data_IF_439220675058
#
_entry.id   IF_439220675058
#
_cell.length_a   1.000
_cell.length_b   1.000
_cell.length_c   1.000
_cell.angle_alpha   90.00
_cell.angle_beta   90.00
_cell.angle_gamma   90.00
#
_symmetry.space_group_name_H-M   'P 1'
#
loop_
_entity.id
_entity.type
_entity.pdbx_description
1 polymer ?
#
# COMPACT_ATOMS: atom_id res chain seq x y z
N UNK A 1 -19.14 7.72 15.97
CA UNK A 1 -18.07 6.63 15.66
C UNK A 1 -17.04 6.50 16.89
N UNK A 2 -16.92 5.38 17.44
CA UNK A 2 -15.69 4.73 18.19
C UNK A 2 -14.64 5.04 18.19
N UNK A 3 -13.71 5.39 19.15
CA UNK A 3 -11.99 5.69 18.77
C UNK A 3 -11.41 4.25 18.29
N UNK A 4 -10.77 3.89 17.66
CA UNK A 4 -9.65 2.55 17.53
C UNK A 4 -8.58 2.74 18.73
N UNK A 5 -8.20 1.76 18.79
CA UNK A 5 -6.69 1.55 19.36
C UNK A 5 -5.43 2.46 18.84
N UNK A 6 -4.82 3.10 19.76
CA UNK A 6 -3.81 4.01 19.00
C UNK A 6 -2.60 3.15 18.16
N UNK A 7 -2.62 2.09 18.35
CA UNK A 7 -1.70 0.87 17.61
C UNK A 7 -2.08 0.62 16.09
N UNK A 8 -3.29 1.20 15.98
CA UNK A 8 -4.25 0.76 14.82
C UNK A 8 -3.61 1.27 13.72
N UNK A 9 -3.29 0.37 12.36
CA UNK A 9 -2.44 0.74 11.05
C UNK A 9 -3.59 0.49 10.40
N UNK A 10 -4.07 1.01 8.98
CA UNK A 10 -4.80 0.50 8.39
C UNK A 10 -4.48 -0.19 7.33
N UNK A 11 -3.02 -0.28 6.58
CA UNK A 11 -2.39 -1.15 5.77
C UNK A 11 -1.09 -1.13 5.49
N UNK A 12 -0.21 -2.26 5.51
CA UNK A 12 1.08 -2.40 5.44
C UNK A 12 1.76 -1.37 4.55
N UNK A 13 2.85 -0.72 5.11
CA UNK A 13 3.78 0.25 4.47
C UNK A 13 4.08 -0.19 2.74
N UNK A 14 4.57 -1.27 2.54
CA UNK A 14 4.77 -1.85 1.59
C UNK A 14 3.31 -1.86 0.66
N UNK A 15 2.39 -2.48 0.96
CA UNK A 15 1.01 -2.41 0.55
C UNK A 15 0.79 -1.05 -0.42
N UNK A 16 0.74 -0.32 0.78
CA UNK A 16 0.39 1.24 0.18
C UNK A 16 1.43 1.79 -0.32
N UNK A 17 2.81 1.19 -0.54
CA UNK A 17 3.70 1.96 -1.52
C UNK A 17 3.52 1.40 -3.01
N UNK A 18 3.03 0.17 -2.87
CA UNK A 18 2.48 -0.11 -3.94
C UNK A 18 0.99 0.30 -4.66
N UNK A 19 0.29 0.98 -4.24
CA UNK A 19 -0.73 1.40 -4.61
C UNK A 19 -2.07 0.87 -3.64
N UNK A 20 -1.75 0.21 -2.91
CA UNK A 20 -2.52 -0.66 -1.70
C UNK A 20 -4.18 -0.75 -2.64
N UNK A 21 -3.50 -2.21 -3.48
CA UNK A 21 -4.75 -2.79 -4.19
C UNK A 21 -5.32 -4.16 -3.09
N UNK A 22 -4.41 -4.31 -2.36
CA UNK A 22 -4.68 -5.66 -1.53
C UNK A 22 -4.64 -5.18 0.30
N UNK A 23 -5.46 -5.67 1.15
CA UNK A 23 -5.41 -5.13 2.65
C UNK A 23 -5.80 -6.12 3.70
N UNK A 24 -4.71 -6.81 4.00
CA UNK A 24 -5.73 -7.44 5.03
C UNK A 24 -5.54 -7.19 6.67
N UNK A 25 -6.98 -7.39 6.98
CA UNK A 25 -7.35 -7.03 8.24
C UNK A 25 -8.61 -8.40 9.22
N UNK A 26 -8.73 -8.63 10.31
CA UNK A 26 -9.50 -9.42 11.20
C UNK A 26 -9.49 -10.92 10.46
N UNK A 27 -8.79 -11.51 9.48
CA UNK A 27 -8.89 -12.78 8.96
C UNK A 27 -9.61 -12.72 7.48
N UNK A 28 -9.80 -11.37 6.59
CA UNK A 28 -10.02 -10.66 5.60
C UNK A 28 -9.31 -10.49 4.71
N UNK A 29 -9.09 -10.46 3.50
CA UNK A 29 -8.15 -9.88 2.65
C UNK A 29 -9.61 -8.96 1.57
N UNK A 30 -9.14 -7.34 1.69
CA UNK A 30 -9.77 -6.54 1.17
C UNK A 30 -9.54 -6.25 -0.30
N UNK A 31 -9.93 -6.46 -1.94
CA UNK A 31 -8.84 -5.78 -2.89
C UNK A 31 -9.49 -5.59 -3.64
N UNK A 32 -8.53 -5.13 -4.91
CA UNK A 32 -9.41 -4.26 -6.11
C UNK A 32 -9.35 -5.13 -7.05
N UNK A 33 -11.01 -5.69 -7.37
CA UNK A 33 -10.77 -7.07 -8.68
C UNK A 33 -10.34 -6.32 -9.38
N UNK A 34 -9.36 -6.63 -10.37
CA UNK A 34 -9.11 -5.75 -11.75
C UNK A 34 -9.97 -6.48 -12.83
N UNK A 35 -10.17 -7.48 -12.56
CA UNK A 35 -11.32 -8.62 -13.46
C UNK A 35 -12.93 -7.48 -13.85
N UNK A 36 -13.33 -6.79 -12.45
CA UNK A 36 -14.59 -6.46 -12.25
C UNK A 36 -13.95 -4.86 -12.17
N UNK A 37 -13.26 -4.16 -13.10
CA UNK A 37 -13.39 -2.31 -12.76
C UNK A 37 -12.43 -1.92 -11.92
N UNK A 38 -11.16 -2.94 -11.29
CA UNK A 38 -10.71 -2.77 -9.99
C UNK A 38 -12.00 -2.57 -8.86
N UNK A 39 -13.24 -2.90 -8.97
CA UNK A 39 -13.86 -2.94 -7.37
C UNK A 39 -13.89 -3.38 -6.63
N UNK A 40 -14.10 -3.04 -5.52
CA UNK A 40 -13.98 -3.34 -4.10
C UNK A 40 -14.88 -5.32 -3.86
N UNK A 41 -13.81 -5.99 -3.18
CA UNK A 41 -14.02 -7.32 -2.85
C UNK A 41 -13.58 -7.48 -1.87
N UNK A 42 -13.87 -8.89 -1.21
CA UNK A 42 -13.38 -9.40 0.25
C UNK A 42 -13.28 -11.01 0.02
N UNK A 43 -12.56 -11.79 0.24
CA UNK A 43 -11.77 -13.20 0.37
C UNK A 43 -11.19 -13.25 1.63
N UNK A 44 -11.25 -14.43 1.96
CA UNK A 44 -10.25 -15.52 2.54
C UNK A 44 -8.87 -15.32 2.52
N UNK A 45 -8.00 -15.16 3.55
CA UNK A 45 -6.42 -14.86 2.84
C UNK A 45 -6.07 -16.20 2.06
N UNK A 46 -6.69 -17.29 2.08
CA UNK A 46 -6.78 -18.82 0.97
C UNK A 46 -7.16 -18.47 -0.45
N UNK A 47 -7.96 -17.50 -0.62
CA UNK A 47 -8.43 -17.01 -1.72
C UNK A 47 -9.87 -17.79 -1.67
N UNK A 48 -10.84 -18.20 -0.60
CA UNK A 48 -11.41 -18.87 -0.86
C UNK A 48 -13.06 -17.59 -0.11
N UNK A 49 -14.20 -17.96 -0.24
CA UNK A 49 -15.41 -16.95 -0.28
C UNK A 49 -15.16 -15.74 -0.68
N UNK A 50 -14.96 -15.31 -2.09
CA UNK A 50 -14.81 -13.99 -2.99
C UNK A 50 -15.91 -13.11 -3.34
N UNK A 51 -16.05 -12.27 -2.57
CA UNK A 51 -17.34 -11.67 -2.93
C UNK A 51 -17.68 -10.41 -2.90
N UNK A 52 -17.84 -9.60 -3.72
CA UNK A 52 -17.87 -8.11 -4.29
C UNK A 52 -18.64 -7.77 -3.46
N UNK A 53 -18.29 -5.94 -2.95
CA UNK A 53 -18.83 -5.30 -2.06
C UNK A 53 -19.09 -4.24 -2.24
N UNK A 54 -18.54 -3.27 -3.68
CA UNK A 54 -19.29 -2.49 -4.16
C UNK A 54 -19.05 -1.82 -5.65
N UNK A 55 -19.46 -1.31 -5.92
CA UNK A 55 -19.12 -1.00 -7.31
C UNK A 55 -18.18 0.13 -7.81
N UNK A 56 -17.66 0.94 -6.58
CA UNK A 56 -16.16 1.97 -6.88
C UNK A 56 -15.09 1.48 -6.87
N UNK A 57 -14.29 2.01 -8.31
CA UNK A 57 -12.94 1.38 -8.21
C UNK A 57 -12.34 1.81 -7.16
N UNK A 58 -11.41 1.14 -7.06
CA UNK A 58 -10.57 1.46 -5.42
C UNK A 58 -9.03 1.06 -5.45
N UNK A 59 -8.33 1.60 -4.80
CA UNK A 59 -6.90 1.77 -4.48
C UNK A 59 -6.96 2.58 -3.39
N UNK A 60 -5.41 2.45 -2.83
CA UNK A 60 -5.30 2.85 -1.40
C UNK A 60 -5.98 2.48 -0.07
N UNK A 61 -6.37 1.27 -0.21
CA UNK A 61 -7.21 0.25 0.91
C UNK A 61 -7.20 0.11 2.19
N UNK A 62 -7.99 0.81 3.34
CA UNK A 62 -6.80 0.88 4.58
C UNK A 62 -8.36 -0.03 5.35
N UNK A 63 -8.15 -0.46 6.39
CA UNK A 63 -8.98 -0.94 7.21
C UNK A 63 -8.27 -1.10 8.95
N UNK A 64 -9.50 -0.81 9.48
CA UNK A 64 -9.64 -0.38 11.15
C UNK A 64 -10.41 -0.24 11.81
N UNK A 65 -10.80 -0.87 12.68
CA UNK A 65 -12.27 -1.05 13.61
C UNK A 65 -13.48 -1.55 12.61
N UNK A 66 -14.34 -0.95 12.79
CA UNK A 66 -15.46 -1.36 12.16
C UNK A 66 -15.52 -0.99 10.66
N UNK A 67 -14.24 -0.31 9.91
CA UNK A 67 -14.31 0.22 8.72
C UNK A 67 -13.60 0.07 8.38
N UNK A 68 -14.18 0.43 6.62
CA UNK A 68 -12.91 0.46 5.31
C UNK A 68 -12.51 1.56 4.88
N UNK A 69 -11.14 1.97 4.04
CA UNK A 69 -11.06 3.31 3.82
C UNK A 69 -10.52 3.35 2.59
N UNK A 70 -11.10 3.60 1.50
CA UNK A 70 -10.39 3.44 -0.23
C UNK A 70 -10.26 5.14 -0.80
N UNK A 71 -9.32 4.83 -1.67
CA UNK A 71 -9.54 6.04 -2.72
C UNK A 71 -10.41 5.38 -3.90
N UNK A 72 -11.29 6.20 -4.24
CA UNK A 72 -12.53 5.94 -5.44
C UNK A 72 -11.86 6.61 -6.40
N UNK A 73 -11.10 5.52 -7.74
CA UNK A 73 -10.81 5.89 -8.71
C UNK A 73 -11.72 6.13 -9.86
N UNK A 74 -12.98 5.39 -10.07
CA UNK A 74 -13.80 5.74 -10.97
C UNK A 74 -14.69 4.54 -9.97
N UNK A 75 -15.87 4.16 -11.47
CA UNK A 75 -17.02 2.87 -10.60
C UNK A 75 -17.04 1.91 -12.16
N UNK A 76 -17.79 0.56 -11.74
CA UNK A 76 -18.22 -0.19 -12.43
C UNK A 76 -19.09 -0.23 -13.30
N UNK A 77 -19.59 -0.56 -14.21
CA UNK A 77 -20.81 -0.75 -14.87
C UNK A 77 -21.95 -0.05 -14.77
N UNK A 78 -23.24 -0.41 -14.72
CA UNK A 78 -24.41 0.53 -14.51
C UNK A 78 -24.65 1.41 -13.39
N UNK A 79 -23.83 1.22 -12.63
CA UNK A 79 -23.90 1.73 -11.19
C UNK A 79 -23.32 3.04 -11.31
N UNK A 80 -22.98 4.05 -12.33
CA UNK A 80 -23.10 5.40 -12.29
C UNK A 80 -23.50 5.73 -13.74
N UNK A 81 -24.46 6.88 -13.63
CA UNK A 81 -24.34 7.75 -14.71
C UNK A 81 -22.97 8.57 -15.00
N UNK A 82 -22.89 8.48 -16.62
CA UNK A 82 -21.33 9.28 -17.04
C UNK A 82 -20.56 10.05 -16.00
N UNK A 83 -20.98 10.80 -15.00
CA UNK A 83 -20.44 11.94 -14.25
C UNK A 83 -20.24 11.16 -12.81
N UNK A 84 -20.99 10.20 -12.36
CA UNK A 84 -20.44 9.10 -11.03
C UNK A 84 -19.00 9.07 -11.38
N UNK A 85 -19.04 7.89 -12.31
CA UNK A 85 -17.97 7.19 -13.25
C UNK A 85 -16.69 7.97 -13.08
N UNK A 86 -16.41 9.01 -13.05
CA UNK A 86 -14.93 9.94 -12.92
C UNK A 86 -15.15 10.90 -11.95
N UNK A 87 -16.19 10.43 -10.51
CA UNK A 87 -15.72 11.07 -9.18
C UNK A 87 -14.72 10.62 -8.59
N UNK A 88 -14.03 11.36 -8.10
CA UNK A 88 -12.53 10.67 -7.29
C UNK A 88 -12.73 11.14 -5.97
N UNK A 89 -13.23 10.37 -5.27
CA UNK A 89 -13.07 10.53 -3.40
C UNK A 89 -12.41 9.54 -2.48
N UNK A 90 -11.87 9.85 -1.92
CA UNK A 90 -11.49 9.16 -0.53
C UNK A 90 -12.70 9.28 0.50
N UNK A 91 -12.77 7.72 0.29
CA UNK A 91 -14.11 7.50 0.85
C UNK A 91 -14.05 6.30 2.58
N UNK A 92 -15.19 6.54 3.42
CA UNK A 92 -15.27 5.08 4.01
C UNK A 92 -16.36 4.55 3.92
N UNK A 93 -16.50 2.97 4.28
CA UNK A 93 -17.86 2.37 4.26
C UNK A 93 -17.35 0.97 5.31
N UNK A 94 -18.74 0.51 5.61
CA UNK A 94 -18.59 -0.32 6.64
C UNK A 94 -17.58 -1.38 6.10
N UNK A 95 -17.23 -2.57 7.16
CA UNK A 95 -16.72 -4.05 6.20
C UNK A 95 -17.19 -4.97 5.18
N UNK A 96 -18.48 -4.26 5.15
CA UNK A 96 -19.31 -5.42 4.42
C UNK A 96 -19.36 -4.35 2.84
N UNK A 97 -18.82 -2.88 3.31
CA UNK A 97 -18.99 -2.45 1.97
C UNK A 97 -20.04 -1.44 1.83
N UNK A 98 -21.19 -1.64 2.96
CA UNK A 98 -22.17 -0.69 3.21
C UNK A 98 -22.07 0.65 3.76
N UNK A 99 -23.02 1.16 3.90
CA UNK A 99 -23.08 2.72 4.46
C UNK A 99 -21.93 3.65 3.55
N UNK A 100 -21.47 4.03 2.74
CA UNK A 100 -20.72 4.91 1.84
C UNK A 100 -20.51 5.71 2.42
N UNK A 101 -19.54 6.82 2.84
CA UNK A 101 -19.66 8.29 3.05
C UNK A 101 -18.47 8.83 2.77
N UNK A 102 -18.30 9.88 1.53
CA UNK A 102 -17.39 10.77 1.24
C UNK A 102 -16.72 11.45 2.16
N UNK A 103 -15.82 11.14 2.20
CA UNK A 103 -14.36 11.95 3.24
C UNK A 103 -13.70 13.16 2.78
N UNK A 104 -12.88 12.86 1.42
CA UNK A 104 -12.93 14.50 0.60
C UNK A 104 -12.70 13.91 -0.67
N UNK A 105 -12.56 14.97 -1.61
CA UNK A 105 -12.69 14.76 -3.04
C UNK A 105 -11.23 15.13 -3.47
N UNK A 106 -10.23 15.48 -2.35
CA UNK A 106 -8.83 16.20 -2.70
C UNK A 106 -8.28 14.69 -3.47
N UNK A 107 -7.10 15.35 -4.34
CA UNK A 107 -6.55 14.17 -4.89
C UNK A 107 -5.39 13.49 -4.23
N UNK A 108 -5.64 12.19 -3.51
CA UNK A 108 -4.95 11.14 -2.71
C UNK A 108 -4.19 10.65 -3.26
N UNK A 109 -2.35 11.07 -3.27
CA UNK A 109 -1.61 10.18 -3.13
C UNK A 109 -1.12 8.69 -2.71
N UNK A 110 -1.17 9.47 -1.15
CA UNK A 110 -1.33 8.08 -0.51
C UNK A 110 -1.71 8.52 0.91
N UNK A 111 -2.71 8.01 1.70
CA UNK A 111 -3.25 7.50 2.89
C UNK A 111 -2.77 6.64 3.54
N UNK A 112 -2.79 6.78 5.03
CA UNK A 112 -2.71 5.37 5.86
C UNK A 112 -3.08 5.96 7.10
N UNK A 113 -3.91 5.24 7.77
CA UNK A 113 -4.54 5.04 9.00
C UNK A 113 -3.87 4.93 9.99
N UNK A 114 -3.91 5.83 11.23
CA UNK A 114 -3.00 5.40 12.47
C UNK A 114 -3.77 5.34 13.72
N UNK A 115 -4.13 4.71 14.54
CA UNK A 115 -5.29 5.57 15.68
C UNK A 115 -6.56 5.33 14.78
N UNK A 116 -7.21 6.58 15.31
CA UNK A 116 -8.20 7.25 14.86
C UNK A 116 -8.12 8.57 13.68
N UNK A 117 -6.68 8.58 13.60
CA UNK A 117 -6.36 9.34 12.43
C UNK A 117 -5.73 9.05 11.37
N UNK A 118 -6.92 9.89 9.88
CA UNK A 118 -6.22 9.22 8.40
C UNK A 118 -5.01 10.61 8.39
N UNK A 119 -4.07 10.19 8.02
CA UNK A 119 -3.20 10.48 7.43
C UNK A 119 -2.79 10.70 5.80
N UNK A 120 -3.37 12.23 5.14
CA UNK A 120 -3.58 12.24 3.47
C UNK A 120 -2.31 13.01 3.41
N UNK A 121 -1.84 12.46 2.12
CA UNK A 121 -0.78 13.08 1.16
C UNK A 121 -1.54 13.77 0.04
N UNK A 122 -1.64 14.79 -0.35
CA UNK A 122 -2.32 15.36 -1.56
C UNK A 122 -1.62 16.01 -2.73
N UNK A 123 -1.58 15.49 -3.65
CA UNK A 123 -0.96 16.72 -5.12
C UNK A 123 -1.85 17.45 -5.88
N UNK A 124 -1.98 18.63 -5.54
CA UNK A 124 -3.03 19.68 -6.83
C UNK A 124 -2.26 20.07 -7.32
N UNK A 125 -2.91 21.40 -8.16
CA UNK A 125 -2.46 22.66 -8.65
C UNK A 125 -1.72 23.27 -7.71
N UNK A 126 -2.66 23.26 -6.70
CA UNK A 126 -1.67 24.58 -5.23
C UNK A 126 -0.52 23.31 -5.06
N UNK A 127 0.11 23.10 -5.03
CA UNK A 127 1.22 21.59 -4.87
C UNK A 127 1.08 20.80 -4.03
N UNK A 128 1.73 20.11 -3.12
CA UNK A 128 1.35 19.02 -2.20
C UNK A 128 0.82 20.11 -0.82
N UNK A 129 -0.06 18.72 -0.35
CA UNK A 129 -0.71 19.26 1.00
C UNK A 129 -0.52 17.57 1.78
N UNK A 130 0.02 18.02 3.39
CA UNK A 130 -0.18 16.32 4.24
C UNK A 130 -0.78 16.91 4.95
N UNK A 131 -1.70 16.18 5.73
CA UNK A 131 -2.83 16.78 6.66
C UNK A 131 -3.08 15.72 7.03
N UNK A 132 -3.83 15.53 8.44
CA UNK A 132 -4.38 14.38 9.50
C UNK A 132 -5.65 14.85 9.46
N UNK A 133 -7.13 13.95 9.53
CA UNK A 133 -8.09 14.13 9.59
C UNK A 133 -8.70 13.06 10.52
N UNK A 134 -9.78 13.22 11.51
CA UNK A 134 -10.35 12.58 11.90
C UNK A 134 -11.27 11.45 11.08
N UNK A 135 -11.57 10.21 11.66
CA UNK A 135 -12.08 9.33 10.61
C UNK A 135 -13.69 9.76 10.39
N UNK A 136 -13.84 10.41 10.93
CA UNK A 136 -15.35 10.68 11.33
C UNK A 136 -15.78 12.21 10.72
N UNK A 137 -14.46 12.77 10.24
CA UNK A 137 -14.20 13.90 9.08
C UNK A 137 -14.12 15.13 9.97
N UNK A 138 -14.09 15.38 11.21
CA UNK A 138 -13.42 16.15 12.09
C UNK A 138 -12.23 16.36 12.24
N UNK A 139 -11.75 17.50 12.83
CA UNK A 139 -10.06 18.13 12.99
C UNK A 139 -9.32 18.05 12.59
N UNK A 140 -9.64 18.18 11.20
CA UNK A 140 -8.59 18.68 9.83
C UNK A 140 -7.54 19.82 10.54
N UNK A 141 -6.41 18.94 10.24
CA UNK A 141 -4.97 19.88 10.76
C UNK A 141 -4.09 19.85 9.70
N UNK A 142 -3.34 21.08 8.73
CA UNK A 142 -2.52 20.87 8.19
C UNK A 142 -0.85 20.58 8.74
N UNK A 143 -0.14 19.93 8.45
CA UNK A 143 1.07 19.27 9.09
C UNK A 143 2.56 19.45 8.10
N UNK A 144 1.92 19.63 7.17
CA UNK A 144 3.46 19.91 5.76
C UNK A 144 2.43 20.22 4.65
N UNK A 145 3.50 21.46 4.05
CA UNK A 145 3.05 21.95 2.33
C UNK A 145 3.86 21.32 1.30
N UNK A 146 4.96 19.70 1.37
CA UNK A 146 5.70 19.57 0.70
C UNK A 146 5.65 17.53 1.22
N UNK A 147 6.09 17.06 0.23
CA UNK A 147 5.73 15.16 0.28
C UNK A 147 5.92 14.79 1.46
N UNK A 148 5.23 14.40 2.07
CA UNK A 148 5.66 12.97 3.05
C UNK A 148 4.79 11.78 3.05
N UNK A 149 5.46 10.86 2.67
CA UNK A 149 4.87 9.59 2.57
C UNK A 149 4.19 8.50 3.99
N UNK A 150 3.02 8.55 4.16
CA UNK A 150 2.65 8.31 5.28
C UNK A 150 2.40 6.64 5.52
N UNK A 151 3.42 6.09 4.80
CA UNK A 151 2.81 4.65 4.93
C UNK A 151 3.01 3.63 5.68
N UNK A 152 4.61 4.00 6.24
CA UNK A 152 5.28 3.25 7.25
C UNK A 152 4.82 4.02 8.49
N UNK A 153 3.96 3.34 9.09
CA UNK A 153 3.50 3.59 10.99
C UNK A 153 3.71 2.78 10.90
N UNK A 154 4.31 2.78 12.93
CA UNK A 154 4.62 1.65 13.99
C UNK A 154 4.58 2.04 14.92
N UNK A 155 3.22 1.60 15.76
CA UNK A 155 3.13 2.37 17.61
C UNK A 155 3.33 3.85 17.68
N UNK A 156 2.11 4.53 16.73
CA UNK A 156 2.19 5.44 16.59
C UNK A 156 2.89 6.75 16.34
N UNK A 157 4.40 6.09 14.95
CA UNK A 157 5.01 6.86 14.48
C UNK A 157 5.02 6.71 13.34
N UNK A 158 5.00 7.77 12.48
CA UNK A 158 4.96 7.48 11.02
C UNK A 158 6.32 7.74 10.30
N UNK A 159 7.15 7.04 9.71
CA UNK A 159 8.70 6.73 9.62
C UNK A 159 8.74 7.43 7.74
N UNK A 160 9.38 7.97 7.48
CA UNK A 160 9.60 9.37 5.91
C UNK A 160 10.88 9.43 5.41
N UNK A 161 10.93 9.46 4.50
CA UNK A 161 12.00 9.63 4.10
C UNK A 161 12.13 11.59 3.51
N UNK A 162 13.07 12.57 3.08
CA UNK A 162 12.98 13.74 3.43
C UNK A 162 12.49 14.31 2.24
N UNK A 163 11.76 14.88 1.60
CA UNK A 163 12.02 15.13 -0.29
C UNK A 163 12.28 16.15 -0.37
N UNK A 164 12.87 17.36 0.31
CA UNK A 164 12.86 18.45 0.20
C UNK A 164 14.63 18.51 -0.35
N UNK A 165 15.64 19.01 1.25
CA UNK A 165 16.55 19.39 0.89
C UNK A 165 17.43 17.97 0.90
N UNK A 166 16.87 17.03 1.44
CA UNK A 166 17.60 15.36 1.86
C UNK A 166 16.62 14.70 1.64
N UNK A 167 17.20 13.13 1.64
CA UNK A 167 16.26 11.69 1.80
C UNK A 167 16.57 11.06 3.51
N UNK A 168 17.38 11.77 4.25
CA UNK A 168 17.42 11.56 5.55
C UNK A 168 15.85 10.30 6.00
N UNK A 169 15.93 9.98 6.98
CA UNK A 169 14.98 9.26 7.76
C UNK A 169 14.33 10.24 9.12
N UNK A 170 13.41 10.39 8.57
CA UNK A 170 12.36 11.11 9.75
C UNK A 170 11.08 10.35 10.39
N UNK A 171 10.79 10.62 11.89
CA UNK A 171 9.89 10.23 12.59
C UNK A 171 9.00 11.14 13.07
N UNK A 172 7.50 10.95 12.57
CA UNK A 172 6.64 11.61 13.05
C UNK A 172 5.91 11.43 14.22
N UNK A 173 5.74 12.06 15.49
CA UNK A 173 5.06 11.27 16.10
C UNK A 173 3.08 11.63 16.34
N UNK A 174 2.78 10.78 15.66
CA UNK A 174 1.23 11.01 16.00
C UNK A 174 0.40 11.44 17.18
N UNK A 175 0.80 11.61 18.04
CA UNK A 175 0.31 11.74 19.28
C UNK A 175 1.08 13.50 19.35
N UNK A 176 2.02 14.22 19.08
CA UNK A 176 1.99 15.32 19.38
C UNK A 176 2.44 16.16 17.90
N UNK A 177 2.25 15.54 16.87
CA UNK A 177 2.82 16.13 14.93
C UNK A 177 4.13 16.64 15.66
N UNK A 178 5.06 16.20 16.22
CA UNK A 178 6.81 16.31 16.11
C UNK A 178 7.24 15.87 15.14
N UNK A 179 8.40 15.92 15.15
CA UNK A 179 9.00 15.97 14.18
C UNK A 179 10.63 15.61 14.16
N UNK A 180 11.10 14.68 13.87
CA UNK A 180 12.33 14.02 14.37
C UNK A 180 13.61 13.37 13.45
N UNK A 181 15.04 13.79 13.85
CA UNK A 181 15.58 12.71 12.30
C UNK A 181 16.19 11.54 12.96
N UNK A 182 15.98 10.39 12.35
CA UNK A 182 16.04 9.30 13.06
C UNK A 182 17.44 8.72 12.73
N UNK A 183 17.72 9.35 11.23
CA UNK A 183 18.79 8.59 10.51
C UNK A 183 18.97 9.16 9.66
N UNK A 184 20.50 10.16 9.15
CA UNK A 184 20.81 10.62 8.15
C UNK A 184 21.17 10.21 6.74
N UNK A 185 20.57 9.07 6.56
CA UNK A 185 20.73 7.86 5.56
C UNK A 185 20.18 8.83 4.30
N UNK A 186 20.74 8.32 2.84
CA UNK A 186 19.98 8.45 1.93
C UNK A 186 18.59 6.94 1.28
N UNK A 187 17.26 7.70 1.67
CA UNK A 187 16.52 6.63 1.36
C UNK A 187 15.53 7.22 0.34
N UNK A 188 14.60 5.75 -0.24
CA UNK A 188 13.74 6.22 -1.12
C UNK A 188 13.02 4.80 -0.01
N UNK A 189 11.51 5.10 0.10
CA UNK A 189 10.39 4.55 0.21
C UNK A 189 10.81 3.41 1.44
N UNK A 190 10.86 3.88 2.28
CA UNK A 190 11.56 2.94 3.85
C UNK A 190 10.18 2.07 4.53
N UNK A 191 10.28 1.00 4.96
CA UNK A 191 9.40 0.23 5.35
C UNK A 191 10.15 -0.30 6.71
N UNK A 192 9.65 0.19 7.63
CA UNK A 192 10.39 -0.19 9.27
C UNK A 192 9.17 -1.40 9.40
N UNK A 193 10.13 -2.27 9.99
CA UNK A 193 9.84 -3.84 10.47
C UNK A 193 11.12 -4.10 11.57
N UNK A 194 10.52 -4.23 12.89
CA UNK A 194 11.02 -4.71 14.12
C UNK A 194 12.25 -3.32 14.12
N UNK A 195 13.50 -4.18 14.19
CA UNK A 195 14.75 -3.13 13.98
C UNK A 195 14.91 -2.76 13.21
N UNK A 196 14.61 -2.84 11.70
CA UNK A 196 14.89 -2.72 10.36
C UNK A 196 14.36 -1.34 9.75
N UNK A 197 14.85 -0.84 8.92
CA UNK A 197 14.42 -0.04 7.66
C UNK A 197 15.11 -0.72 6.69
N UNK A 198 13.71 -1.03 5.79
CA UNK A 198 14.21 -1.51 4.38
C UNK A 198 13.48 -0.16 3.28
N UNK A 199 14.74 -0.37 2.59
CA UNK A 199 14.48 0.80 1.69
C UNK A 199 15.63 0.63 0.48
N UNK A 200 15.35 2.12 -0.78
CA UNK A 200 15.80 1.79 -2.16
C UNK A 200 16.64 2.91 -1.51
N UNK A 201 18.44 2.28 -2.10
CA UNK A 201 19.51 3.48 -1.80
C UNK A 201 19.76 4.04 -2.66
N UNK A 202 19.39 5.80 -2.64
CA UNK A 202 19.08 6.57 -3.64
C UNK A 202 20.66 6.98 -4.63
N UNK A 203 21.85 6.81 -3.27
CA UNK A 203 23.56 7.47 -3.61
C UNK A 203 23.89 5.92 -4.21
N UNK A 204 23.80 4.42 -4.21
CA UNK A 204 23.71 3.72 -5.09
C UNK A 204 23.06 3.23 -6.42
N UNK A 205 22.43 3.82 -6.82
CA UNK A 205 21.57 3.58 -7.85
C UNK A 205 20.27 2.89 -7.60
N UNK A 206 19.88 3.01 -6.57
CA UNK A 206 18.56 2.13 -6.10
C UNK A 206 18.73 0.97 -5.73
N UNK A 207 19.47 0.34 -5.26
CA UNK A 207 19.96 -1.03 -4.59
C UNK A 207 18.96 -1.29 -3.40
N UNK A 208 18.73 -2.29 -3.33
CA UNK A 208 17.94 -2.34 -2.20
C UNK A 208 18.56 -2.92 -0.68
N UNK A 209 18.12 -2.17 0.23
CA UNK A 209 19.61 -2.49 1.70
C UNK A 209 18.12 -2.10 2.81
N UNK A 210 18.50 -2.55 4.02
CA UNK A 210 18.18 -2.63 4.74
C UNK A 210 19.06 -1.67 6.20
N UNK A 211 18.48 -1.52 7.03
CA UNK A 211 19.20 -0.25 8.10
C UNK A 211 18.80 -1.02 9.73
N UNK A 212 19.56 -1.70 10.39
CA UNK A 212 19.71 -1.76 11.91
C UNK A 212 19.37 -0.28 12.65
N UNK A 213 17.95 0.20 13.72
CA UNK A 213 18.09 1.41 13.92
C UNK A 213 18.56 1.31 15.48
N UNK A 214 18.75 -0.51 15.78
CA UNK A 214 20.03 -0.44 17.07
C UNK A 214 21.24 -0.42 17.17
N UNK A 215 21.33 -0.94 15.81
CA UNK A 215 22.88 -1.11 15.81
C UNK A 215 23.75 -0.47 14.74
N UNK A 216 22.93 0.72 14.52
CA UNK A 216 23.35 1.64 12.96
C UNK A 216 23.98 1.20 11.66
N UNK A 217 23.75 -0.03 11.63
CA UNK A 217 24.63 -0.38 10.41
C UNK A 217 23.38 -0.92 9.20
N UNK A 218 24.18 -0.72 8.19
CA UNK A 218 23.65 -0.84 6.92
C UNK A 218 23.93 -2.24 6.14
N UNK A 219 22.83 -2.70 5.70
CA UNK A 219 23.24 -4.53 4.91
C UNK A 219 22.45 -3.70 3.71
N UNK A 220 23.22 -4.53 2.93
CA UNK A 220 23.02 -4.53 1.07
C UNK A 220 22.81 -5.72 1.06
N UNK A 221 21.32 -5.61 0.74
CA UNK A 221 20.10 -6.80 0.42
C UNK A 221 20.70 -7.18 -1.09
N UNK A 222 20.99 -6.63 -2.12
CA UNK A 222 21.09 -6.44 -3.27
C UNK A 222 21.98 -5.17 -3.82
N UNK A 223 23.11 -5.87 -4.64
CA UNK A 223 23.36 -4.56 -5.64
C UNK A 223 22.43 -4.48 -6.83
N UNK A 224 21.70 -5.28 -7.14
CA UNK A 224 21.12 -4.61 -8.64
C UNK A 224 19.90 -3.40 -8.25
N UNK A 225 19.51 -2.83 -9.33
CA UNK A 225 19.10 -1.40 -9.37
C UNK A 225 17.61 -2.12 -9.40
N UNK A 226 16.94 -1.65 -8.36
CA UNK A 226 15.27 -2.01 -8.20
C UNK A 226 14.20 -0.93 -8.81
N UNK A 227 13.20 -1.28 -9.09
CA UNK A 227 12.31 -0.27 -9.52
C UNK A 227 11.26 -0.35 -8.08
N UNK A 228 10.65 -1.38 -7.22
CA UNK A 228 10.02 -1.38 -6.57
C UNK A 228 10.20 -2.49 -5.58
N UNK A 229 9.73 -2.45 -4.16
CA UNK A 229 9.46 -3.66 -3.44
C UNK A 229 8.43 -3.81 -2.42
N UNK A 230 8.70 -4.65 -1.84
CA UNK A 230 7.48 -4.99 -0.77
C UNK A 230 8.13 -5.98 -0.08
N UNK A 231 7.67 -5.52 1.44
CA UNK A 231 8.35 -6.66 2.15
C UNK A 231 7.79 -7.28 3.60
N UNK A 232 7.55 -8.36 3.64
CA UNK A 232 6.59 -8.50 4.85
C UNK A 232 6.74 -10.58 4.75
N UNK A 233 6.60 -10.65 6.24
CA UNK A 233 6.30 -12.18 6.72
C UNK A 233 7.16 -12.77 6.12
N UNK A 234 8.52 -12.39 6.45
CA UNK A 234 9.98 -13.14 6.62
C UNK A 234 10.61 -13.06 4.94
N UNK A 235 10.02 -12.61 4.02
CA UNK A 235 10.63 -12.07 2.61
C UNK A 235 10.51 -10.65 1.51
N UNK A 236 11.31 -10.62 0.99
CA UNK A 236 11.28 -9.31 0.54
C UNK A 236 10.74 -9.59 -1.11
N UNK A 237 9.94 -8.76 -1.85
CA UNK A 237 9.90 -8.81 -3.60
C UNK A 237 9.75 -7.50 -4.08
N UNK A 238 10.98 -7.95 -4.77
CA UNK A 238 11.09 -6.94 -5.86
C UNK A 238 11.59 -6.71 -7.43
N UNK A 239 10.99 -6.16 -7.84
CA UNK A 239 11.57 -6.09 -9.20
C UNK A 239 12.90 -5.26 -9.64
N UNK A 240 13.65 -6.16 -10.95
CA UNK A 240 14.86 -6.06 -11.05
C UNK A 240 14.88 -4.94 -12.21
N UNK A 241 15.62 -3.85 -12.14
CA UNK A 241 15.54 -2.99 -13.71
C UNK A 241 16.42 -3.86 -14.23
N UNK A 242 16.22 -3.64 -15.79
CA UNK A 242 17.73 -3.59 -16.68
C UNK A 242 16.73 -4.56 -17.68
N UNK A 243 18.04 -4.78 -18.75
CA UNK A 243 18.21 -5.68 -19.89
C UNK A 243 16.95 -6.90 -19.23
N UNK A 244 18.18 -7.87 -18.32
CA UNK A 244 17.25 -9.20 -17.41
C UNK A 244 16.33 -8.43 -16.71
N UNK A 245 15.45 -7.66 -16.82
CA UNK A 245 14.06 -7.25 -15.64
C UNK A 245 13.69 -8.65 -15.48
N UNK A 246 13.30 -9.15 -13.70
CA UNK A 246 12.42 -9.49 -13.59
C UNK A 246 11.95 -9.82 -12.16
N UNK A 247 10.84 -10.19 -11.27
CA UNK A 247 10.37 -9.97 -10.54
C UNK A 247 11.25 -10.76 -9.48
N UNK A 248 11.94 -10.70 -8.30
CA UNK A 248 12.66 -11.58 -7.57
C UNK A 248 11.65 -11.73 -6.29
N UNK A 249 12.22 -12.58 -5.06
CA UNK A 249 11.99 -13.20 -3.72
C UNK A 249 13.07 -12.96 -3.21
N UNK A 250 13.94 -12.89 -2.01
CA UNK A 250 14.52 -13.07 -0.84
C UNK A 250 14.05 -13.31 0.59
N UNK A 251 14.48 -14.37 1.01
CA UNK A 251 14.59 -13.93 2.54
C UNK A 251 14.42 -12.37 3.14
N UNK A 252 13.95 -12.02 4.10
CA UNK A 252 14.37 -10.45 4.60
C UNK A 252 15.32 -10.19 5.50
N UNK A 253 16.11 -11.55 5.53
CA UNK A 253 17.63 -10.88 5.78
C UNK A 253 18.92 -10.83 4.43
N UNK A 254 18.32 -11.05 3.49
CA UNK A 254 18.92 -10.70 2.19
C UNK A 254 19.24 -12.35 1.30
N UNK A 255 19.33 -13.56 2.66
CA UNK A 255 19.49 -14.78 2.33
C UNK A 255 18.64 -15.42 1.04
N UNK A 256 18.94 -16.63 0.61
CA UNK A 256 18.14 -17.35 -0.74
C UNK A 256 18.06 -16.58 -1.84
N UNK A 257 17.66 -16.00 -2.33
CA UNK A 257 16.95 -15.32 -3.66
C UNK A 257 16.80 -15.99 -4.67
N UNK A 258 15.74 -15.65 -5.44
CA UNK A 258 15.44 -16.35 -6.85
C UNK A 258 14.51 -15.64 -7.46
N UNK A 259 14.28 -16.05 -8.89
CA UNK A 259 13.46 -15.49 -9.71
C UNK A 259 11.84 -16.42 -9.70
N UNK A 260 11.06 -15.19 -9.38
CA UNK A 260 9.86 -15.77 -9.81
C UNK A 260 9.07 -15.32 -10.91
N UNK A 261 9.32 -14.37 -11.59
CA UNK A 261 8.81 -14.44 -13.00
C UNK A 261 9.82 -13.46 -13.73
N UNK A 262 10.27 -13.32 -14.70
CA UNK A 262 10.57 -12.35 -16.24
C UNK A 262 10.07 -11.47 -16.66
N UNK A 263 10.76 -10.82 -16.62
CA UNK A 263 9.82 -9.09 -17.17
C UNK A 263 9.92 -8.25 -16.24
N UNK A 264 8.98 -6.67 -16.43
CA UNK A 264 8.71 -5.62 -15.69
C UNK A 264 7.65 -6.39 -15.35
N UNK A 265 7.03 -6.34 -13.36
CA UNK A 265 5.80 -6.16 -13.03
C UNK A 265 6.04 -4.96 -11.38
N UNK A 266 4.83 -4.66 -11.44
CA UNK A 266 4.79 -4.04 -10.56
C UNK A 266 3.17 -4.21 -9.99
N UNK A 267 2.90 -3.09 -8.45
CA UNK A 267 1.52 -3.42 -7.87
C UNK A 267 2.26 -4.47 -7.18
N UNK A 268 3.35 -4.58 -6.15
CA UNK A 268 3.48 -5.99 -5.51
C UNK A 268 2.93 -5.63 -4.25
N UNK A 269 1.85 -6.67 -4.00
CA UNK A 269 1.44 -6.59 -2.81
C UNK A 269 1.36 -7.47 -2.15
N UNK A 270 1.11 -7.92 -1.04
CA UNK A 270 1.71 -8.85 -0.03
C UNK A 270 0.08 -8.81 0.67
N UNK A 271 -0.31 -10.09 1.23
CA UNK A 271 -1.25 -10.94 1.70
C UNK A 271 -0.41 -11.90 3.19
N UNK A 272 -1.18 -12.60 4.40
CA UNK A 272 -0.31 -13.53 4.92
C UNK A 272 -0.02 -14.90 4.29
N UNK A 273 -0.74 -14.90 2.78
CA UNK A 273 -0.79 -16.08 1.96
C UNK A 273 0.03 -16.19 0.83
N UNK A 274 0.00 -14.75 -0.12
CA UNK A 274 0.09 -14.52 -1.22
C UNK A 274 0.94 -13.36 -1.90
N UNK A 275 1.52 -13.50 -2.59
CA UNK A 275 2.33 -12.09 -3.31
C UNK A 275 1.41 -11.94 -4.53
N UNK A 276 0.84 -10.44 -4.88
CA UNK A 276 0.03 -10.14 -5.74
C UNK A 276 0.85 -9.11 -6.65
N UNK A 277 0.96 -9.16 -7.74
CA UNK A 277 1.09 -8.66 -9.19
C UNK A 277 0.95 -8.43 -10.09
N UNK A 278 1.49 -6.92 -11.06
CA UNK A 278 0.78 -7.01 -12.53
C UNK A 278 2.14 -6.63 -13.06
N UNK A 279 1.51 -7.20 -14.63
CA UNK A 279 2.61 -6.67 -15.93
C UNK A 279 2.68 -5.31 -15.10
N UNK A 280 3.48 -4.67 -15.68
CA UNK A 280 3.79 -3.03 -15.94
C UNK A 280 3.37 -2.73 -17.44
N UNK A 281 2.68 -2.11 -17.42
CA UNK A 281 2.03 -1.25 -18.52
C UNK A 281 0.89 -2.43 -18.90
N UNK A 282 0.52 -3.57 -18.10
CA UNK A 282 -0.98 -3.80 -18.71
C UNK A 282 -1.52 -4.65 -17.20
N UNK A 283 -2.35 -3.88 -17.37
CA UNK A 283 -3.23 -3.69 -15.57
C UNK A 283 -4.42 -4.54 -16.03
N UNK A 284 -4.57 -5.44 -16.85
CA UNK A 284 -5.76 -6.14 -17.31
C UNK A 284 -5.80 -7.28 -16.34
N UNK A 285 -4.70 -8.01 -15.53
CA UNK A 285 -4.87 -9.35 -14.56
C UNK A 285 -3.93 -8.89 -13.44
N UNK A 286 -4.46 -9.47 -12.31
CA UNK A 286 -3.39 -10.34 -11.27
C UNK A 286 -2.91 -11.25 -11.62
N UNK A 287 -1.67 -11.57 -11.38
CA UNK A 287 -0.78 -12.57 -10.96
C UNK A 287 -0.83 -12.98 -9.51
N UNK A 288 -0.54 -14.14 -9.09
CA UNK A 288 -0.13 -14.21 -7.53
C UNK A 288 1.11 -15.63 -7.43
N UNK A 289 1.25 -15.42 -6.66
CA UNK A 289 2.27 -16.74 -6.00
C UNK A 289 2.09 -16.90 -4.23
N UNK A 290 1.97 -18.62 -3.96
CA UNK A 290 2.14 -18.65 -2.52
C UNK A 290 3.18 -17.74 -2.23
N UNK A 291 3.28 -17.11 -0.77
CA UNK A 291 4.80 -16.48 -0.09
C UNK A 291 5.55 -17.86 -0.31
N UNK A 292 7.31 -17.39 -0.75
CA UNK A 292 7.97 -18.24 -1.02
C UNK A 292 8.52 -19.21 -1.93
N UNK A 293 6.99 -19.14 -2.62
CA UNK A 293 7.21 -20.00 -3.67
C UNK A 293 7.65 -19.13 -4.81
N UNK A 294 8.00 -20.48 -6.07
CA UNK A 294 9.11 -20.28 -7.07
C UNK A 294 8.24 -20.33 -8.29
N UNK A 295 6.92 -20.29 -7.91
CA UNK A 295 6.25 -20.40 -9.10
C UNK A 295 5.15 -19.63 -9.19
N UNK A 296 4.60 -18.93 -9.87
CA UNK A 296 3.13 -17.82 -10.34
C UNK A 296 2.28 -18.45 -11.36
N UNK A 297 1.47 -17.79 -11.13
CA UNK A 297 0.14 -18.02 -11.94
C UNK A 297 -0.93 -16.21 -11.94
N UNK A 298 -2.06 -16.95 -13.20
CA UNK A 298 -3.19 -15.39 -13.15
C UNK A 298 -4.02 -16.18 -11.90
N UNK A 299 -4.28 -15.12 -11.09
CA UNK A 299 -5.29 -15.42 -9.78
C UNK A 299 -6.75 -15.36 -10.80
N UNK A 300 -7.01 -16.33 -11.13
CA UNK A 300 -8.41 -17.26 -12.00
C UNK A 300 -9.04 -17.37 -10.56
N UNK A 301 -9.12 -17.21 -9.43
CA UNK A 301 -10.55 -17.19 -8.57
C UNK A 301 -10.92 -15.96 -8.62
N UNK A 302 -10.71 -15.42 -8.58
CA UNK A 302 -11.00 -13.19 -8.45
C UNK A 302 -11.48 -13.11 -10.18
N UNK A 303 -10.80 -13.84 -11.04
CA UNK A 303 -11.87 -13.75 -12.10
C UNK A 303 -13.11 -14.18 -12.71
N UNK A 304 -12.76 -15.51 -12.17
CA UNK A 304 -14.15 -16.57 -11.72
C UNK A 304 -15.35 -15.77 -10.56
N UNK A 305 -14.90 -15.30 -9.76
CA UNK A 305 -15.82 -14.42 -9.04
C UNK A 305 -16.34 -13.01 -9.14
N UNK A 306 -15.50 -12.37 -10.67
CA UNK A 306 -15.96 -11.60 -11.16
C UNK A 306 -16.96 -11.73 -11.98
N UNK A 307 -16.57 -12.90 -13.19
CA UNK A 307 -18.01 -13.50 -13.93
C UNK A 307 -19.50 -14.23 -13.15
N UNK A 308 -18.88 -14.09 -12.07
CA UNK A 308 -19.97 -14.93 -11.22
C UNK A 308 -20.89 -13.76 -10.60
N UNK A 309 -20.23 -12.04 -10.16
CA UNK A 309 -20.88 -11.67 -9.97
C UNK A 309 -21.79 -10.94 -10.86
N UNK A 310 -21.05 -10.91 -12.04
CA UNK A 310 -22.26 -10.52 -13.52
C UNK A 310 -23.78 -10.96 -13.88
N UNK A 311 -23.41 -12.44 -13.15
CA UNK A 311 -24.86 -13.28 -12.59
C UNK A 311 -26.27 -12.67 -11.82
N UNK A 312 -25.94 -11.93 -10.89
CA UNK A 312 -26.65 -11.49 -9.88
C UNK A 312 -27.01 -10.08 -10.17
#
# INVERSE_FOLDING_TARGET
IPDNPPETVGNTAGNLNNSGYFCEYDGKVYFANVYDSDTLYSMDPSEQDIKKLGNASVQNILAGGKFLYYYQTGASGDAGIGALRTVRSFNRCKLNGSDVTGLTRDPISTAQLVGSDLYIMTVDDNGPLFYRMKIDKSDKTELANFEINPASAVNGTIYYNGTQDNHYLYAMNTATDGVSTVWDGNLWYPIVQGDYVYYMDVENDYRLCRYSLSRNEIEVLTNERIDCFNVGYGYVYYQVNGEEACLKCMRDDGSDSWVIAEGNYTAINMTSQYVYFQMFGDDSSWYHSPLGSQSYSVFDAARQAALDALKK
#
